data_IF_393745658113
#
_entry.id   IF_393745658113
#
_cell.length_a   1.000
_cell.length_b   1.000
_cell.length_c   1.000
_cell.angle_alpha   90.00
_cell.angle_beta   90.00
_cell.angle_gamma   90.00
#
_symmetry.space_group_name_H-M   'P 1'
#
loop_
_entity.id
_entity.type
_entity.pdbx_description
1 polymer ?
#
# COMPACT_ATOMS: atom_id res chain seq x y z
N UNK A 1 19.01 6.13 -34.46
CA UNK A 1 17.47 6.27 -34.52
C UNK A 1 17.61 7.35 -34.78
N UNK A 2 17.23 8.57 -35.36
CA UNK A 2 16.74 10.52 -34.98
C UNK A 2 15.43 9.93 -34.89
N UNK A 3 14.96 10.20 -33.97
CA UNK A 3 13.45 10.24 -33.83
C UNK A 3 13.18 11.57 -34.42
N UNK A 4 12.02 11.92 -35.23
CA UNK A 4 11.37 13.07 -35.23
C UNK A 4 10.73 13.60 -34.09
N UNK A 5 10.81 14.74 -34.17
CA UNK A 5 10.38 15.52 -33.15
C UNK A 5 9.53 16.20 -33.33
N UNK A 6 7.94 16.43 -33.38
CA UNK A 6 6.75 16.74 -34.11
C UNK A 6 6.19 17.07 -32.47
N UNK A 7 6.70 17.49 -31.72
CA UNK A 7 6.22 18.08 -30.63
C UNK A 7 5.96 19.57 -30.30
N UNK A 8 5.17 19.98 -29.78
CA UNK A 8 4.84 21.50 -30.20
C UNK A 8 6.16 22.61 -29.68
N UNK A 9 6.51 23.46 -30.04
CA UNK A 9 7.58 24.81 -29.66
C UNK A 9 8.82 23.99 -29.83
N UNK A 10 8.99 23.04 -30.69
CA UNK A 10 10.16 23.09 -31.90
C UNK A 10 11.19 23.86 -32.18
N UNK A 11 10.16 24.89 -32.62
CA UNK A 11 10.64 26.12 -33.35
C UNK A 11 11.56 26.96 -32.57
N UNK A 12 11.05 27.25 -31.29
CA UNK A 12 11.06 28.24 -30.14
C UNK A 12 12.34 27.72 -29.34
N UNK A 13 12.12 26.08 -29.27
CA UNK A 13 13.31 25.65 -28.42
C UNK A 13 14.14 24.33 -29.08
N UNK A 14 14.90 24.62 -30.04
CA UNK A 14 15.35 23.93 -30.93
C UNK A 14 16.23 22.87 -30.94
N UNK A 15 16.66 23.51 -29.04
CA UNK A 15 17.82 22.15 -28.56
C UNK A 15 17.26 21.64 -27.29
N UNK A 16 16.07 21.93 -26.84
CA UNK A 16 15.61 21.60 -25.65
C UNK A 16 14.51 20.21 -26.08
N UNK A 17 14.61 18.99 -24.83
CA UNK A 17 13.82 18.11 -24.89
C UNK A 17 11.89 18.56 -24.05
N UNK A 18 11.35 18.18 -25.17
CA UNK A 18 10.58 18.62 -24.52
C UNK A 18 9.62 18.42 -22.67
N UNK A 19 9.41 19.10 -22.10
CA UNK A 19 9.08 18.62 -20.73
C UNK A 19 7.80 18.25 -20.10
N UNK A 20 6.97 17.02 -20.08
CA UNK A 20 5.61 16.94 -19.92
C UNK A 20 5.34 17.61 -18.27
N UNK A 21 4.35 18.39 -18.58
CA UNK A 21 4.14 19.08 -16.64
C UNK A 21 3.19 18.54 -16.52
N UNK A 22 2.90 18.64 -14.59
CA UNK A 22 1.36 18.80 -13.86
C UNK A 22 1.17 19.76 -14.15
N UNK A 23 -0.37 19.42 -14.06
CA UNK A 23 -1.22 20.56 -13.98
C UNK A 23 -0.95 21.70 -13.26
N UNK A 24 -0.64 21.37 -12.10
CA UNK A 24 0.06 22.75 -10.81
C UNK A 24 1.30 23.24 -11.28
N UNK A 25 1.61 23.01 -12.59
CA UNK A 25 3.38 23.78 -12.53
C UNK A 25 3.01 24.53 -14.10
N UNK A 26 1.95 25.79 -13.83
CA UNK A 26 1.81 26.87 -15.20
C UNK A 26 2.82 27.68 -15.25
N UNK A 27 3.07 27.91 -15.65
CA UNK A 27 4.37 28.82 -16.61
C UNK A 27 5.95 28.95 -16.57
N UNK A 28 5.92 27.62 -16.85
CA UNK A 28 7.26 26.95 -16.89
C UNK A 28 8.07 27.30 -18.37
N UNK A 29 7.17 27.63 -19.43
CA UNK A 29 7.20 27.73 -20.65
C UNK A 29 8.36 29.01 -20.79
N UNK A 30 8.62 29.48 -19.83
CA UNK A 30 9.99 31.14 -20.00
C UNK A 30 11.15 30.38 -20.00
N UNK A 31 11.23 29.43 -19.22
CA UNK A 31 12.38 28.95 -19.13
C UNK A 31 12.78 26.89 -20.08
N UNK A 32 11.99 26.68 -20.14
CA UNK A 32 11.58 25.50 -20.67
C UNK A 32 10.79 24.95 -21.83
N UNK A 33 10.83 24.00 -22.96
CA UNK A 33 9.92 23.39 -23.45
C UNK A 33 8.98 22.76 -22.67
N UNK A 34 8.13 23.31 -22.19
CA UNK A 34 7.20 22.63 -20.96
C UNK A 34 5.96 22.62 -22.12
N UNK A 35 5.46 21.54 -22.26
CA UNK A 35 3.72 21.02 -22.55
C UNK A 35 3.33 20.83 -21.14
N UNK A 36 2.55 21.63 -21.04
CA UNK A 36 1.03 22.05 -19.71
C UNK A 36 0.06 21.32 -20.00
N UNK A 37 -0.87 20.36 -19.16
CA UNK A 37 -1.99 19.85 -19.41
C UNK A 37 -2.71 21.84 -18.97
N UNK A 38 -3.66 21.60 -20.19
CA UNK A 38 -4.92 22.61 -19.83
C UNK A 38 -5.35 22.75 -18.56
N UNK A 39 -5.73 24.53 -18.03
CA UNK A 39 -6.55 24.10 -16.94
C UNK A 39 -7.75 24.62 -17.15
N UNK A 40 -8.72 23.40 -16.61
CA UNK A 40 -10.20 24.36 -16.87
C UNK A 40 -10.50 25.28 -16.03
N UNK A 41 -11.44 26.56 -16.13
CA UNK A 41 -11.47 27.42 -15.05
C UNK A 41 -13.71 27.05 -14.53
N UNK A 42 -13.71 27.72 -13.69
CA UNK A 42 -15.28 27.19 -13.62
C UNK A 42 -15.83 27.69 -14.52
N UNK A 43 -15.79 29.48 -15.43
CA UNK A 43 -16.17 29.76 -15.73
C UNK A 43 -16.30 29.39 -17.36
N UNK A 44 -15.18 28.43 -17.65
CA UNK A 44 -14.61 27.91 -18.98
C UNK A 44 -14.54 26.57 -18.83
N UNK A 45 -15.35 25.89 -19.23
CA UNK A 45 -15.29 24.21 -18.74
C UNK A 45 -14.48 24.14 -20.41
N UNK A 46 -13.21 22.83 -20.43
CA UNK A 46 -12.44 22.28 -21.55
C UNK A 46 -13.53 21.51 -22.69
N UNK A 47 -13.21 22.03 -24.00
CA UNK A 47 -13.43 21.45 -25.30
C UNK A 47 -13.37 19.48 -24.83
N UNK A 48 -13.68 18.58 -25.55
CA UNK A 48 -13.44 17.64 -25.35
C UNK A 48 -12.23 17.05 -26.07
N UNK A 49 -11.54 17.85 -26.98
CA UNK A 49 -10.66 17.40 -27.45
C UNK A 49 -9.07 18.14 -26.60
N UNK A 50 -9.56 18.99 -26.01
CA UNK A 50 -8.24 19.50 -24.93
C UNK A 50 -8.59 18.68 -23.92
N UNK A 51 -9.48 17.99 -23.39
CA UNK A 51 -9.30 17.30 -21.64
C UNK A 51 -8.91 15.85 -22.63
N UNK A 52 -9.09 15.67 -24.10
CA UNK A 52 -8.43 13.96 -24.47
C UNK A 52 -6.68 14.39 -24.69
N UNK A 53 -6.66 15.38 -25.18
CA UNK A 53 -5.29 15.64 -24.94
C UNK A 53 -4.49 15.71 -23.43
N UNK A 54 -5.05 16.48 -22.56
CA UNK A 54 -4.73 16.77 -21.22
C UNK A 54 -4.68 15.21 -20.54
N UNK A 55 -5.99 14.16 -20.81
CA UNK A 55 -5.85 12.71 -20.58
C UNK A 55 -4.49 11.89 -21.33
N UNK A 56 -4.03 12.39 -22.58
CA UNK A 56 -3.05 11.63 -22.83
C UNK A 56 -1.05 12.46 -22.49
N UNK A 57 -1.33 13.36 -21.98
CA UNK A 57 -0.48 13.95 -21.46
C UNK A 57 -0.11 13.91 -20.50
N UNK A 58 -0.96 13.54 -19.22
CA UNK A 58 -1.37 13.06 -17.64
C UNK A 58 -1.06 11.04 -17.93
N UNK A 59 -1.57 10.51 -18.68
CA UNK A 59 -1.12 9.28 -19.31
C UNK A 59 0.25 9.13 -19.53
N UNK A 60 1.44 9.98 -20.30
CA UNK A 60 2.63 9.33 -20.32
C UNK A 60 3.25 9.87 -19.24
N UNK A 61 2.93 11.25 -18.40
CA UNK A 61 3.68 11.55 -16.91
C UNK A 61 3.28 10.07 -15.76
N UNK A 62 2.17 9.01 -15.72
CA UNK A 62 2.47 8.48 -15.10
C UNK A 62 3.42 8.04 -14.79
N UNK A 63 4.42 7.67 -15.45
CA UNK A 63 5.45 7.06 -15.19
C UNK A 63 6.62 7.47 -14.07
N UNK A 64 6.46 9.35 -14.17
CA UNK A 64 7.40 10.12 -13.22
C UNK A 64 6.26 9.03 -11.57
N UNK A 65 5.11 9.25 -11.28
CA UNK A 65 4.29 9.20 -10.45
C UNK A 65 4.70 7.67 -10.05
N UNK A 66 4.68 6.52 -10.72
CA UNK A 66 5.50 5.71 -10.82
C UNK A 66 6.45 4.98 -10.14
N UNK A 67 7.26 5.90 -10.49
CA UNK A 67 8.96 5.93 -10.18
C UNK A 67 9.15 6.50 -8.59
N UNK A 68 8.39 7.85 -8.52
CA UNK A 68 8.43 8.04 -7.01
C UNK A 68 7.31 7.35 -5.99
N UNK A 69 6.18 6.80 -6.56
CA UNK A 69 5.92 5.74 -6.40
C UNK A 69 5.96 4.46 -5.34
N UNK A 70 7.37 4.15 -6.77
CA UNK A 70 8.23 2.92 -6.05
C UNK A 70 9.30 3.26 -5.04
N UNK A 71 9.84 4.63 -5.30
CA UNK A 71 10.79 5.39 -4.31
C UNK A 71 10.33 5.15 -3.04
N UNK A 72 8.98 5.92 -2.83
CA UNK A 72 8.57 5.63 -1.00
C UNK A 72 8.08 4.02 -0.64
N UNK A 73 7.80 3.19 -1.38
CA UNK A 73 7.71 2.15 -0.84
C UNK A 73 8.77 1.38 -0.72
N UNK A 74 9.79 1.69 -1.50
CA UNK A 74 11.59 1.08 -1.33
C UNK A 74 12.00 1.69 -0.47
N UNK A 75 11.86 2.80 0.35
CA UNK A 75 12.71 3.72 1.35
C UNK A 75 11.71 4.42 1.96
N UNK A 76 11.69 4.15 3.30
CA UNK A 76 11.06 4.78 4.15
C UNK A 76 11.37 6.17 4.57
N UNK A 77 12.55 6.67 4.44
CA UNK A 77 13.06 7.62 4.30
C UNK A 77 12.55 8.74 3.80
N UNK A 78 11.88 8.00 2.08
CA UNK A 78 11.25 9.22 1.45
C UNK A 78 9.62 9.01 1.53
N UNK A 79 9.46 8.26 2.07
CA UNK A 79 7.76 7.92 2.52
C UNK A 79 7.06 8.98 3.23
N UNK A 80 7.88 9.38 4.84
CA UNK A 80 7.30 10.05 5.72
C UNK A 80 7.85 11.58 5.68
N UNK A 81 7.48 12.56 5.79
CA UNK A 81 7.89 13.22 6.72
C UNK A 81 9.36 13.48 7.72
N UNK A 82 10.53 14.26 6.51
CA UNK A 82 11.52 14.77 6.87
C UNK A 82 11.77 15.23 8.05
N UNK A 83 12.89 14.53 9.49
CA UNK A 83 12.77 14.45 10.47
C UNK A 83 14.50 15.18 11.09
N UNK A 84 15.43 15.25 10.34
CA UNK A 84 16.98 15.07 10.46
C UNK A 84 17.14 16.64 9.98
N UNK A 85 18.46 16.81 10.32
CA UNK A 85 19.35 18.02 10.13
C UNK A 85 18.81 17.87 8.11
N UNK A 86 18.72 19.28 8.18
CA UNK A 86 18.31 19.98 6.37
C UNK A 86 19.39 19.62 5.35
N UNK A 87 20.63 20.11 6.58
CA UNK A 87 21.66 20.12 5.37
C UNK A 87 22.65 18.39 4.67
N UNK A 88 21.93 17.43 5.49
CA UNK A 88 21.73 15.92 5.33
C UNK A 88 20.79 15.31 4.25
N UNK A 89 19.42 15.94 3.99
CA UNK A 89 18.20 15.81 3.02
C UNK A 89 18.56 15.30 1.60
N UNK A 90 19.54 16.42 1.14
CA UNK A 90 20.07 15.81 -0.04
C UNK A 90 20.74 14.83 -0.46
N UNK A 91 21.96 14.33 0.36
CA UNK A 91 22.42 13.12 0.36
C UNK A 91 21.46 12.15 0.42
N UNK A 92 20.76 11.88 1.43
CA UNK A 92 19.75 11.06 1.57
C UNK A 92 18.39 10.62 0.29
N UNK A 93 18.69 11.31 -0.33
CA UNK A 93 17.55 11.58 -1.13
C UNK A 93 18.04 11.28 -2.59
N UNK A 94 19.38 11.94 -2.73
CA UNK A 94 20.28 11.38 -4.06
C UNK A 94 20.20 9.81 -3.65
N UNK A 95 20.81 9.66 -2.87
CA UNK A 95 20.94 8.15 -2.35
C UNK A 95 19.25 7.26 -3.01
N UNK A 96 18.53 7.12 -2.15
CA UNK A 96 17.11 6.66 -2.69
C UNK A 96 16.85 6.75 -4.09
N UNK A 97 17.03 7.98 -4.93
CA UNK A 97 17.23 8.30 -6.35
C UNK A 97 17.73 7.55 -6.76
N UNK A 98 19.45 6.63 -6.63
CA UNK A 98 20.42 6.27 -7.36
C UNK A 98 19.96 4.55 -7.29
N UNK A 99 19.53 4.31 -5.99
CA UNK A 99 19.47 3.04 -5.84
C UNK A 99 17.54 2.48 -6.34
N UNK A 100 16.94 3.99 -6.25
CA UNK A 100 15.52 3.81 -7.33
C UNK A 100 16.19 3.64 -8.91
N UNK A 101 16.97 4.01 -9.17
CA UNK A 101 17.14 4.22 -10.92
C UNK A 101 18.06 2.72 -10.57
N UNK A 102 18.47 2.04 -10.00
CA UNK A 102 19.40 0.90 -10.37
C UNK A 102 18.39 -0.28 -10.28
N UNK A 103 17.00 -0.02 -9.28
CA UNK A 103 16.13 -0.44 -9.42
C UNK A 103 14.94 -1.50 -10.91
N UNK A 104 14.54 0.15 -10.97
CA UNK A 104 14.01 0.90 -12.34
C UNK A 104 14.53 -0.10 -13.35
N UNK A 105 16.34 -0.19 -13.42
CA UNK A 105 16.40 -1.17 -14.53
C UNK A 105 16.29 -2.20 -14.67
N UNK A 106 16.41 -2.97 -13.65
CA UNK A 106 15.90 -4.55 -13.23
C UNK A 106 14.32 -4.87 -13.13
N UNK A 107 13.59 -3.72 -12.95
CA UNK A 107 12.26 -4.05 -12.97
C UNK A 107 11.62 -2.79 -13.55
N UNK A 108 11.08 -2.46 -14.59
CA UNK A 108 10.64 -1.14 -15.16
C UNK A 108 9.45 -1.15 -14.47
N UNK A 109 8.78 0.57 -15.12
CA UNK A 109 7.92 0.98 -14.70
C UNK A 109 6.65 0.86 -15.14
N UNK A 110 6.98 0.19 -16.32
CA UNK A 110 5.30 -0.18 -17.08
C UNK A 110 5.50 -1.31 -17.66
N UNK A 111 3.69 -1.45 -17.12
CA UNK A 111 3.30 -3.33 -17.38
C UNK A 111 3.70 -3.66 -18.73
N UNK A 112 3.63 -2.52 -20.19
CA UNK A 112 4.00 -3.66 -21.18
C UNK A 112 5.17 -4.15 -21.10
N UNK A 113 6.27 -3.94 -20.14
CA UNK A 113 7.03 -4.75 -19.97
C UNK A 113 7.63 -5.41 -18.85
N UNK A 114 7.19 -5.98 -17.75
CA UNK A 114 7.16 -6.19 -16.69
C UNK A 114 6.44 -7.19 -15.98
N UNK A 115 6.07 -8.62 -16.00
CA UNK A 115 5.48 -9.32 -15.28
C UNK A 115 5.61 -9.10 -13.79
N UNK A 116 6.26 -7.94 -12.93
CA UNK A 116 6.75 -7.55 -11.87
C UNK A 116 5.30 -6.85 -10.98
N UNK A 117 4.68 -6.41 -11.58
CA UNK A 117 3.33 -5.94 -10.85
C UNK A 117 2.26 -6.88 -10.67
N UNK A 118 2.42 -7.93 -11.13
CA UNK A 118 1.38 -9.48 -10.93
C UNK A 118 2.09 -10.13 -10.22
N UNK A 119 3.63 -10.15 -9.78
CA UNK A 119 4.43 -10.82 -8.68
C UNK A 119 4.34 -9.77 -7.23
N UNK A 120 3.70 -8.98 -7.56
CA UNK A 120 3.89 -7.79 -6.28
C UNK A 120 3.15 -7.97 -6.37
N UNK A 121 1.13 -7.90 -6.60
CA UNK A 121 0.25 -8.56 -6.03
C UNK A 121 0.12 -9.41 -5.51
N UNK A 122 0.61 -10.75 -6.32
CA UNK A 122 0.75 -11.79 -6.13
C UNK A 122 1.14 -12.35 -4.38
N UNK A 123 2.37 -11.94 -4.17
CA UNK A 123 3.16 -11.74 -2.93
C UNK A 123 2.11 -11.42 -1.87
N UNK A 124 1.31 -9.75 -2.03
CA UNK A 124 0.33 -9.36 -1.27
C UNK A 124 -0.63 -10.04 -0.77
N UNK A 125 -1.26 -10.81 -1.75
CA UNK A 125 -2.44 -11.90 -1.81
C UNK A 125 -2.08 -12.55 -0.97
N UNK A 126 -0.98 -13.45 -0.62
CA UNK A 126 0.02 -14.25 0.11
C UNK A 126 -0.29 -14.27 1.27
N UNK A 127 0.57 -13.21 1.42
CA UNK A 127 1.06 -12.30 2.83
C UNK A 127 -0.52 -11.64 3.90
N UNK A 128 -1.75 -11.39 2.87
CA UNK A 128 -2.78 -11.03 3.35
C UNK A 128 -3.80 -12.60 4.08
N UNK A 129 -3.03 -13.69 3.38
CA UNK A 129 -3.73 -14.78 3.16
C UNK A 129 -3.38 -15.73 4.61
N UNK A 130 -2.26 -15.41 4.72
CA UNK A 130 -1.49 -15.71 5.83
C UNK A 130 -2.00 -15.03 7.26
N UNK A 131 -1.83 -13.92 7.29
CA UNK A 131 -2.74 -13.30 8.09
C UNK A 131 -3.90 -13.73 8.95
N UNK A 132 -4.61 -13.96 7.99
CA UNK A 132 -6.18 -14.63 8.06
C UNK A 132 -5.96 -15.88 8.59
N UNK A 133 -5.22 -16.81 7.43
CA UNK A 133 -5.31 -17.87 8.67
C UNK A 133 -4.72 -17.41 9.77
N UNK A 134 -4.34 -17.60 9.78
CA UNK A 134 -3.28 -17.19 12.16
C UNK A 134 -4.22 -16.28 12.67
N UNK A 135 -5.14 -15.35 12.20
CA UNK A 135 -6.02 -15.24 12.76
C UNK A 135 -7.40 -16.36 13.27
N UNK A 136 -7.73 -16.71 11.84
CA UNK A 136 -8.54 -18.00 11.99
C UNK A 136 -8.09 -19.10 13.15
N UNK A 137 -6.84 -19.50 13.25
CA UNK A 137 -6.09 -20.63 13.97
C UNK A 137 -6.28 -19.49 15.47
N UNK A 138 -6.02 -18.46 15.65
CA UNK A 138 -6.46 -18.07 17.46
C UNK A 138 -7.67 -18.11 17.84
N UNK A 139 -8.82 -17.80 16.72
CA UNK A 139 -10.01 -18.13 17.15
C UNK A 139 -10.54 -19.50 17.17
N UNK A 140 -9.72 -20.72 16.85
CA UNK A 140 -10.43 -21.59 16.92
C UNK A 140 -9.34 -22.17 18.44
N UNK A 141 -7.70 -21.64 18.65
CA UNK A 141 -7.70 -22.29 20.27
C UNK A 141 -8.18 -21.34 21.18
N UNK A 142 -9.06 -20.07 20.51
CA UNK A 142 -9.56 -19.73 21.83
C UNK A 142 -10.49 -20.25 22.17
N UNK A 143 -11.56 -20.74 21.14
CA UNK A 143 -12.61 -21.26 20.90
C UNK A 143 -12.64 -22.73 22.37
N UNK A 144 -11.28 -23.57 21.64
CA UNK A 144 -11.51 -24.91 22.37
C UNK A 144 -10.91 -24.55 23.80
N UNK A 145 -9.72 -23.59 23.82
CA UNK A 145 -9.43 -23.29 25.33
C UNK A 145 -10.30 -22.71 26.47
N UNK A 146 -11.86 -22.19 26.09
CA UNK A 146 -12.61 -21.42 26.73
C UNK A 146 -13.90 -22.72 26.46
N UNK A 147 -13.72 -24.06 25.77
CA UNK A 147 -14.74 -25.22 25.93
C UNK A 147 -14.31 -26.00 26.88
N UNK A 148 -12.55 -26.01 26.86
CA UNK A 148 -11.65 -26.34 27.93
C UNK A 148 -12.06 -26.36 29.44
N UNK A 149 -12.31 -24.95 29.52
CA UNK A 149 -12.37 -24.23 30.57
C UNK A 149 -13.94 -24.66 31.23
N UNK A 150 -14.49 -24.17 30.64
CA UNK A 150 -16.10 -24.93 30.80
C UNK A 150 -16.15 -26.03 31.62
N UNK A 151 -15.70 -26.93 30.64
CA UNK A 151 -16.19 -28.52 30.88
C UNK A 151 -14.87 -28.51 32.09
N UNK A 152 -13.91 -28.29 32.74
CA UNK A 152 -13.26 -28.46 33.57
C UNK A 152 -13.95 -27.96 34.87
N UNK A 153 -14.72 -26.81 34.73
CA UNK A 153 -15.50 -26.17 35.45
C UNK A 153 -17.52 -27.24 36.13
N UNK A 154 -17.65 -27.81 34.66
CA UNK A 154 -18.81 -28.35 35.25
C UNK A 154 -18.22 -29.99 35.74
N UNK A 155 -17.31 -30.29 35.34
CA UNK A 155 -16.67 -31.43 36.24
C UNK A 155 -16.72 -31.48 37.91
N UNK A 156 -15.57 -30.36 38.12
CA UNK A 156 -15.67 -29.86 39.54
C UNK A 156 -16.94 -29.58 40.13
N UNK A 157 -17.74 -29.14 39.46
CA UNK A 157 -19.40 -28.42 39.70
C UNK A 157 -20.30 -29.97 39.89
N UNK A 158 -20.27 -31.06 39.27
CA UNK A 158 -20.70 -32.19 39.59
C UNK A 158 -20.16 -32.86 40.59
N UNK A 159 -19.02 -33.31 41.13
CA UNK A 159 -18.47 -33.52 42.37
C UNK A 159 -18.91 -32.85 43.33
N UNK A 160 -19.12 -31.66 43.67
CA UNK A 160 -19.66 -31.54 44.41
C UNK A 160 -21.11 -31.61 44.95
N UNK A 161 -21.82 -31.69 43.86
CA UNK A 161 -22.89 -32.45 44.17
C UNK A 161 -23.51 -34.14 44.56
N UNK A 162 -22.15 -34.84 44.29
CA UNK A 162 -22.67 -36.05 44.71
C UNK A 162 -22.02 -36.40 46.40
N UNK A 163 -21.48 -35.53 46.99
CA UNK A 163 -21.70 -35.77 48.69
C UNK A 163 -22.66 -35.44 49.25
N UNK A 164 -24.05 -35.69 48.67
CA UNK A 164 -25.03 -34.89 49.63
C UNK A 164 -26.02 -36.66 49.27
N UNK A 165 -25.46 -37.38 49.84
CA UNK A 165 -26.62 -38.83 50.09
C UNK A 165 -25.81 -39.84 51.00
N UNK A 166 -25.49 -39.50 52.85
CA UNK A 166 -25.52 -40.52 53.87
C UNK A 166 -26.32 -40.94 54.26
N UNK A 167 -26.75 -42.28 54.03
CA UNK A 167 -28.19 -42.75 54.62
C UNK A 167 -27.54 -43.42 55.70
N UNK A 168 -27.93 -42.61 57.22
CA UNK A 168 -27.82 -43.40 58.22
C UNK A 168 -28.57 -44.12 58.70
N UNK A 169 -28.24 -45.26 58.60
CA UNK A 169 -29.05 -46.89 59.08
C UNK A 169 -29.02 -46.73 60.22
N UNK A 170 -29.97 -47.55 60.76
CA UNK A 170 -30.17 -47.96 62.29
C UNK A 170 -29.12 -48.11 63.00
N UNK A 171 -29.81 -47.79 64.52
CA UNK A 171 -28.85 -48.89 65.79
C UNK A 171 -29.82 -48.39 66.45
N UNK A 172 -30.45 -49.88 67.55
CA UNK A 172 -31.65 -49.83 68.18
C UNK A 172 -31.25 -48.86 69.78
N UNK A 173 -32.07 -49.05 70.16
CA UNK A 173 -32.24 -48.51 71.88
C UNK A 173 -33.26 -49.78 72.19
N UNK A 174 -33.26 -50.14 73.20
CA UNK A 174 -33.37 -51.20 73.85
C UNK A 174 -33.93 -50.26 75.35
N UNK A 175 -35.56 -50.54 75.29
CA UNK A 175 -36.40 -50.62 77.12
C UNK A 175 -37.75 -50.76 76.72
N UNK A 176 -38.95 -51.54 77.22
CA UNK A 176 -38.73 -52.87 78.78
C UNK A 176 -39.05 -53.87 78.01
#
# INVERSE_FOLDING_TARGET
MHLEDDGPFTVEYPRDWAVLTDKGYQGLRSDFRAIHPKCQTRLNPLPLEETRNNDRISHDRVIVENYFGRMKMLWGVCSDKWRWDEGAYDLFFRVCLALTNAHVRLRPLRAEEGDDYQRYDARLREIGFSIKAREKERRTNYQEGRAARLAARSRVRGDESNEVYMPYGSDAETQM
#
